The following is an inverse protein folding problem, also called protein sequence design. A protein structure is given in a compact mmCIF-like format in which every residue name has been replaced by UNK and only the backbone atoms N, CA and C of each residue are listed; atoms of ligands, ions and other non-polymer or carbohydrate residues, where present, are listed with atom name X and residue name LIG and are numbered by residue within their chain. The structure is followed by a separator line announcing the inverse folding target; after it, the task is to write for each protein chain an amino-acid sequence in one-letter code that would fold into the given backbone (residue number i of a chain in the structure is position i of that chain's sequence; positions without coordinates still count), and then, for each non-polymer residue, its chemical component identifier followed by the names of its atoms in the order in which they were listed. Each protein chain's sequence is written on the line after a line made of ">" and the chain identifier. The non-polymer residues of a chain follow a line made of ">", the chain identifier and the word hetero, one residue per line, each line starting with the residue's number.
data_IF_285699493968
#
_entry.id   IF_285699493968
#
_cell.length_a   1.000
_cell.length_b   1.000
_cell.length_c   1.000
_cell.angle_alpha   90.00
_cell.angle_beta   90.00
_cell.angle_gamma   90.00
#
_symmetry.space_group_name_H-M   'P 1'
#
loop_
_entity.id
_entity.type
_entity.pdbx_description
1 polymer ?
#
# COMPACT_ATOMS: atom_id res chain seq x y z
N UNK A 1 2.19 -2.22 15.19
CA UNK A 1 1.81 -0.81 14.57
C UNK A 1 1.13 -0.30 14.84
N UNK A 2 1.12 1.04 15.66
CA UNK A 2 -0.16 1.64 15.82
C UNK A 2 -1.42 2.16 14.64
N UNK A 3 -2.23 2.65 14.40
CA UNK A 3 -2.98 3.08 13.65
C UNK A 3 -2.26 4.40 12.98
N UNK A 4 -1.91 4.94 13.88
CA UNK A 4 -1.55 6.86 13.47
C UNK A 4 -0.33 6.40 12.59
N UNK A 5 0.17 5.11 13.05
CA UNK A 5 1.99 5.04 12.07
C UNK A 5 1.70 4.72 10.88
N UNK A 6 0.27 3.61 10.02
CA UNK A 6 -0.34 3.32 9.12
C UNK A 6 -0.83 4.57 8.76
N UNK A 7 -1.36 5.15 8.99
CA UNK A 7 -1.73 6.38 8.56
C UNK A 7 -0.92 7.20 7.96
N UNK A 8 -0.02 7.86 8.61
CA UNK A 8 1.42 8.41 7.98
C UNK A 8 1.98 7.50 6.85
N UNK A 9 1.49 6.54 7.09
CA UNK A 9 2.76 5.88 6.05
C UNK A 9 2.31 5.33 5.18
N UNK A 10 0.77 5.61 4.65
CA UNK A 10 -0.33 5.37 3.80
C UNK A 10 -0.03 7.15 3.12
N UNK A 11 -0.24 8.24 3.77
CA UNK A 11 0.19 9.11 3.68
C UNK A 11 1.25 9.62 2.88
N UNK A 12 2.43 9.00 3.66
CA UNK A 12 3.79 9.42 2.49
C UNK A 12 4.06 8.41 0.98
N UNK A 13 3.26 7.51 1.26
CA UNK A 13 3.25 6.27 -0.13
C UNK A 13 2.50 6.67 -1.28
N UNK A 14 1.15 8.09 -0.52
CA UNK A 14 0.18 8.32 -1.50
C UNK A 14 0.74 9.52 -2.31
N UNK A 15 1.46 10.25 -1.57
CA UNK A 15 2.44 10.93 -2.14
C UNK A 15 3.62 10.73 -3.26
N UNK A 16 3.90 10.17 -3.14
CA UNK A 16 5.09 9.08 -4.35
C UNK A 16 4.25 8.50 -5.49
N UNK A 17 3.66 8.72 -6.60
CA UNK A 17 2.99 8.05 -7.43
C UNK A 17 3.85 6.99 -8.14
N UNK A 18 5.59 7.01 -8.41
CA UNK A 18 6.19 6.53 -8.81
C UNK A 18 6.37 4.80 -7.74
N UNK A 19 5.76 4.81 -7.20
CA UNK A 19 5.47 3.75 -6.50
C UNK A 19 3.97 2.80 -6.44
N UNK A 20 3.19 3.14 -6.94
CA UNK A 20 2.03 2.86 -7.06
C UNK A 20 1.04 3.38 -8.18
N UNK A 21 1.45 3.96 -8.96
CA UNK A 21 0.59 4.64 -9.88
C UNK A 21 1.39 4.18 -11.88
N UNK A 22 1.02 2.87 -11.88
CA UNK A 22 1.48 1.85 -13.05
C UNK A 22 1.59 3.01 -14.20
N UNK A 23 0.66 3.83 -14.56
CA UNK A 23 0.40 5.19 -15.77
C UNK A 23 1.28 5.82 -15.96
N UNK A 24 2.05 6.27 -15.04
CA UNK A 24 3.03 7.53 -14.63
C UNK A 24 4.50 6.92 -15.43
N UNK A 25 4.81 8.18 -16.09
CA UNK A 25 6.07 8.21 -16.68
C UNK A 25 7.27 8.00 -15.46
N UNK A 26 6.78 8.70 -14.25
CA UNK A 26 7.65 8.47 -13.02
C UNK A 26 7.72 6.91 -12.51
N UNK A 27 6.54 5.96 -12.99
CA UNK A 27 7.07 4.32 -12.66
C UNK A 27 8.00 3.82 -12.93
N UNK A 28 8.39 4.18 -14.23
CA UNK A 28 10.06 3.57 -15.00
C UNK A 28 11.19 4.45 -14.43
N UNK A 29 10.90 5.46 -13.83
CA UNK A 29 12.03 5.89 -13.49
C UNK A 29 12.43 5.22 -11.95
N UNK A 30 13.58 4.62 -12.08
CA UNK A 30 14.25 4.15 -10.80
C UNK A 30 14.81 4.69 -9.80
N UNK A 31 15.67 6.45 -10.16
CA UNK A 31 15.88 7.14 -9.10
C UNK A 31 14.83 7.61 -8.39
N UNK A 32 13.51 7.93 -9.19
CA UNK A 32 12.35 8.69 -8.27
C UNK A 32 11.69 6.99 -7.28
N UNK A 33 12.06 6.44 -8.12
CA UNK A 33 11.18 5.05 -7.03
C UNK A 33 12.70 4.91 -5.85
N UNK A 34 13.32 5.00 -5.99
CA UNK A 34 14.77 5.03 -4.73
C UNK A 34 14.80 5.88 -3.99
N UNK A 35 14.30 7.16 -4.51
CA UNK A 35 13.94 7.99 -3.44
C UNK A 35 13.05 8.02 -2.80
N UNK A 36 11.66 7.18 -3.33
CA UNK A 36 10.26 7.29 -2.72
C UNK A 36 10.63 6.01 -1.51
N UNK A 37 11.07 5.20 -1.89
CA UNK A 37 11.63 3.89 -1.13
C UNK A 37 12.61 4.70 0.42
N UNK A 38 13.54 5.47 -0.02
CA UNK A 38 14.23 5.80 0.70
C UNK A 38 13.12 7.19 1.61
N UNK A 39 12.42 7.55 1.49
CA UNK A 39 11.62 8.51 2.11
C UNK A 39 10.56 7.67 3.20
N UNK A 40 10.22 6.69 2.50
CA UNK A 40 9.40 5.40 3.22
C UNK A 40 9.98 4.99 4.32
N UNK A 41 11.82 4.79 4.32
CA UNK A 41 12.45 3.82 5.48
C UNK A 41 12.49 5.27 6.49
N UNK A 42 12.70 6.10 5.86
CA UNK A 42 13.30 7.77 6.91
C UNK A 42 12.20 7.87 7.76
N UNK A 43 10.84 7.77 7.38
CA UNK A 43 9.59 7.70 7.79
C UNK A 43 9.70 6.48 8.90
N UNK A 44 9.79 5.01 8.34
CA UNK A 44 9.64 4.36 9.21
C UNK A 44 11.16 4.36 10.53
N UNK A 45 12.29 4.98 10.52
CA UNK A 45 13.17 4.98 11.29
C UNK A 45 12.62 6.19 12.69
N UNK A 46 11.78 7.28 12.17
CA UNK A 46 11.57 8.41 12.68
C UNK A 46 10.56 7.52 13.74
N UNK A 47 9.97 7.07 13.31
CA UNK A 47 9.12 6.77 14.10
C UNK A 47 9.44 5.25 15.15
N UNK A 48 10.69 5.08 15.51
CA UNK A 48 11.16 3.83 15.98
C UNK A 48 11.81 2.78 15.60
N UNK A 49 11.32 2.54 14.40
CA UNK A 49 11.51 1.21 13.93
C UNK A 49 13.03 1.46 12.91
N UNK A 50 14.11 0.85 14.24
CA UNK A 50 15.24 1.37 13.86
C UNK A 50 16.11 0.26 12.53
N UNK A 51 15.70 -0.90 12.46
CA UNK A 51 15.97 -1.81 11.62
C UNK A 51 15.20 -2.17 10.37
N UNK A 52 14.74 -0.68 10.04
CA UNK A 52 13.96 -0.81 8.57
C UNK A 52 14.88 -0.48 7.66
N UNK A 53 14.77 -1.21 6.72
CA UNK A 53 15.64 -1.74 4.93
C UNK A 53 14.51 -1.66 4.01
N UNK A 54 14.50 -0.99 2.90
CA UNK A 54 13.69 -1.51 1.95
C UNK A 54 13.25 -2.21 1.88
N UNK A 55 13.60 -3.37 1.59
CA UNK A 55 13.12 -4.76 2.14
C UNK A 55 11.74 -5.26 2.82
N UNK A 56 11.85 -4.12 3.91
CA UNK A 56 10.67 -4.27 4.98
C UNK A 56 10.05 -3.35 4.52
N UNK A 57 9.78 -2.28 4.03
CA UNK A 57 9.24 -1.12 2.90
C UNK A 57 8.06 -2.03 1.99
N UNK A 58 9.50 -2.70 1.55
CA UNK A 58 8.60 -3.36 0.17
C UNK A 58 7.26 -4.07 1.06
N UNK A 59 8.18 -5.19 1.57
CA UNK A 59 7.34 -6.49 2.08
C UNK A 59 5.81 -5.74 2.86
N UNK A 60 6.04 -4.30 3.65
CA UNK A 60 4.91 -3.44 3.94
C UNK A 60 4.02 -3.20 3.10
N UNK A 61 4.22 -2.35 1.85
CA UNK A 61 3.52 -2.52 1.13
C UNK A 61 3.01 -3.14 0.12
N UNK A 62 3.24 -4.50 -0.35
CA UNK A 62 2.91 -6.15 -0.60
C UNK A 62 1.66 -6.06 0.51
N UNK A 63 2.07 -6.25 1.63
CA UNK A 63 1.47 -6.69 3.21
C UNK A 63 -0.32 -6.13 2.47
N UNK A 64 0.12 -4.14 2.83
CA UNK A 64 -1.01 -3.56 2.52
C UNK A 64 -1.93 -3.48 1.12
N UNK A 65 -1.49 -3.62 0.03
CA UNK A 65 -1.52 -3.87 -0.94
C UNK A 65 -2.70 -5.22 -0.84
N UNK A 66 -1.98 -6.04 -0.72
CA UNK A 66 -2.44 -7.71 -0.45
C UNK A 66 -4.10 -7.33 0.65
N UNK A 67 -4.33 -6.97 1.82
CA UNK A 67 -4.93 -6.66 2.84
C UNK A 67 -5.68 -5.86 2.28
N UNK A 68 -5.80 -4.77 1.09
CA UNK A 68 -6.68 -3.93 0.67
C UNK A 68 -7.65 -4.68 -0.64
N UNK A 69 -6.94 -5.64 -1.29
CA UNK A 69 -7.47 -6.37 -2.27
C UNK A 69 -8.11 -7.21 -1.60
N UNK A 70 -7.82 -7.83 -0.51
CA UNK A 70 -8.62 -9.34 -0.22
C UNK A 70 -9.97 -8.52 0.28
N UNK A 71 -9.75 -7.26 1.30
CA UNK A 71 -10.93 -6.40 1.41
C UNK A 71 -11.98 -6.26 0.73
N UNK A 72 -11.10 -5.63 -0.28
CA UNK A 72 -11.73 -4.96 -1.81
C UNK A 72 -12.90 -6.30 -2.30
N UNK A 73 -12.39 -7.75 -1.92
CA UNK A 73 -13.00 -8.43 -2.85
C UNK A 73 -14.15 -9.19 -1.98
N UNK A 74 -13.99 -8.77 -0.57
CA UNK A 74 -15.20 -9.49 0.20
C UNK A 74 -16.05 -8.57 0.05
N UNK A 75 -16.06 -6.71 -0.14
CA UNK A 75 -17.42 -5.90 -0.65
C UNK A 75 -18.07 -6.11 -1.93
N UNK A 76 -16.94 -6.88 -2.75
CA UNK A 76 -17.08 -6.80 -4.04
C UNK A 76 -18.29 -8.28 -3.90
N UNK A 77 -17.41 -9.62 -3.39
CA UNK A 77 -18.51 -10.53 -3.34
C UNK A 77 -19.47 -10.07 -2.67
N UNK A 78 -19.45 -9.41 -1.30
CA UNK A 78 -21.06 -9.63 -0.85
C UNK A 78 -21.57 -8.37 -1.45
N UNK A 79 -21.52 -7.57 -2.32
CA UNK A 79 -22.59 -6.96 -3.50
C UNK A 79 -22.79 -7.76 -4.26
N UNK A 80 -22.13 -8.86 -4.90
CA UNK A 80 -22.59 -9.60 -6.11
C UNK A 80 -23.44 -10.77 -5.19
N UNK A 81 -23.16 -11.12 -4.58
CA UNK A 81 -24.09 -12.14 -3.33
C UNK A 81 -25.55 -11.77 -2.92
N UNK A 82 -26.10 -10.77 -3.21
CA UNK A 82 -27.22 -10.08 -3.48
C UNK A 82 -28.15 -9.81 -4.08
N UNK A 83 -27.97 -11.13 -5.01
CA UNK A 83 -29.23 -10.91 -6.19
C UNK A 83 -29.33 -12.56 -6.71
N UNK A 84 -29.84 -13.19 -6.19
CA UNK A 84 -30.13 -14.74 -6.78
C UNK A 84 -31.64 -15.41 -6.09
N UNK A 85 -32.75 -14.10 -5.95
CA UNK A 85 -33.88 -14.49 -6.20
C UNK A 85 -33.45 -15.64 -7.23
N UNK A 86 -34.28 -17.11 -6.84
CA UNK A 86 -35.16 -17.61 -8.17
C UNK A 86 -35.59 -18.62 -7.70
N UNK A 87 -36.85 -18.88 -6.87
CA UNK A 87 -37.92 -19.58 -6.64
C UNK A 87 -38.09 -20.77 -7.55
N UNK A 88 -37.86 -21.94 -7.52
CA UNK A 88 -38.44 -22.99 -8.08
C UNK A 88 -38.87 -24.30 -7.02
#
# INVERSE_FOLDING_TARGET
>A
MSREFIEGFISVYRENPCLWQIKCKEYTNENLKARAYDNLVTYCKSNGYSNVNRDFVMKKIENLRGCFRKEMRKVESSKTTGTGSDDI
#
